data_IF_049066014800
#
_entry.id   IF_049066014800
#
_cell.length_a   1.000
_cell.length_b   1.000
_cell.length_c   1.000
_cell.angle_alpha   90.00
_cell.angle_beta   90.00
_cell.angle_gamma   90.00
#
_symmetry.space_group_name_H-M   'P 1'
#
loop_
_entity.id
_entity.type
_entity.pdbx_description
1 polymer ?
#
# COMPACT_ATOMS: atom_id res chain seq x y z
N UNK A 1 24.90 -7.90 -7.67
CA UNK A 1 24.44 -7.20 -6.29
C UNK A 1 24.21 -6.36 -5.46
N UNK A 2 22.68 -6.13 -5.09
CA UNK A 2 21.84 -5.01 -4.77
C UNK A 2 22.06 -4.60 -3.60
N UNK A 3 22.05 -3.11 -3.13
CA UNK A 3 21.61 -2.65 -2.24
C UNK A 3 20.52 -1.57 -1.58
N UNK A 4 20.16 -1.79 -0.88
CA UNK A 4 18.64 -1.11 -0.55
C UNK A 4 18.93 -0.16 0.91
N UNK A 5 18.96 0.66 0.18
CA UNK A 5 19.03 2.40 1.44
C UNK A 5 17.45 2.54 1.82
N UNK A 6 17.05 2.70 3.35
CA UNK A 6 15.85 2.73 3.78
C UNK A 6 15.89 4.45 3.91
N UNK A 7 15.00 4.95 3.34
CA UNK A 7 14.70 6.28 3.57
C UNK A 7 13.34 6.37 3.79
N UNK A 8 12.04 7.46 4.29
CA UNK A 8 11.04 7.58 5.19
C UNK A 8 9.76 7.51 3.77
N UNK A 9 9.98 7.40 2.52
CA UNK A 9 9.20 7.45 1.50
C UNK A 9 9.42 6.74 0.32
N UNK A 10 10.88 5.95 0.13
CA UNK A 10 11.44 5.33 -0.84
C UNK A 10 12.58 4.38 -0.41
N UNK A 11 13.04 3.12 -0.78
CA UNK A 11 13.87 2.80 -0.80
C UNK A 11 15.19 3.32 -1.98
N UNK A 12 16.80 3.26 -1.27
CA UNK A 12 17.18 3.74 -2.46
C UNK A 12 18.06 2.76 -3.10
N UNK A 13 17.92 2.33 -4.00
CA UNK A 13 18.34 1.05 -4.99
C UNK A 13 20.03 1.33 -5.19
N UNK A 14 20.87 0.46 -5.02
CA UNK A 14 22.25 0.63 -5.72
C UNK A 14 22.69 -1.03 -5.91
N UNK A 15 23.34 -0.30 -7.11
CA UNK A 15 24.16 -2.10 -7.95
C UNK A 15 25.83 -1.68 -7.50
N UNK A 16 25.86 -2.74 -6.44
CA UNK A 16 27.76 -3.16 -6.04
C UNK A 16 28.14 -3.34 -7.58
N UNK A 17 29.61 -2.50 -7.76
CA UNK A 17 29.83 -3.05 -9.03
C UNK A 17 31.48 -3.33 -8.62
N UNK A 18 31.67 -4.60 -8.57
CA UNK A 18 33.15 -5.20 -8.36
C UNK A 18 34.49 -3.84 -9.00
N UNK A 19 34.93 -3.22 -8.85
CA UNK A 19 36.16 -2.28 -8.83
C UNK A 19 37.33 -3.48 -8.98
N UNK A 20 38.44 -3.55 -10.32
CA UNK A 20 39.44 -4.28 -10.11
C UNK A 20 40.45 -3.65 -8.88
N UNK A 21 40.25 -2.42 -8.51
CA UNK A 21 41.02 -2.04 -7.40
C UNK A 21 40.51 -1.94 -5.81
N UNK A 22 39.55 -2.94 -5.72
CA UNK A 22 38.82 -4.07 -4.89
C UNK A 22 38.81 -2.70 -3.84
N UNK A 23 37.91 -1.79 -4.53
CA UNK A 23 37.40 -0.48 -3.78
C UNK A 23 35.71 -0.60 -4.46
N UNK A 24 34.42 -1.13 -3.16
CA UNK A 24 33.10 -1.07 -4.02
C UNK A 24 32.52 -0.09 -4.21
N UNK A 25 32.35 0.03 -5.81
CA UNK A 25 31.73 1.38 -6.39
C UNK A 25 30.34 0.90 -5.94
N UNK A 26 29.98 2.07 -5.45
CA UNK A 26 28.03 2.01 -5.40
C UNK A 26 27.45 2.81 -6.45
N UNK A 27 26.84 1.95 -7.23
CA UNK A 27 26.08 3.10 -8.05
C UNK A 27 24.73 3.10 -8.29
N UNK A 28 24.12 4.30 -8.15
CA UNK A 28 23.18 4.45 -7.59
C UNK A 28 21.88 3.90 -9.17
N UNK A 29 21.13 2.84 -8.95
CA UNK A 29 20.20 2.10 -10.08
C UNK A 29 18.80 2.58 -10.15
N UNK A 30 18.28 3.42 -9.21
CA UNK A 30 16.92 4.20 -8.57
C UNK A 30 16.04 4.03 -7.35
N UNK A 31 15.10 4.14 -6.90
CA UNK A 31 14.03 4.18 -6.04
C UNK A 31 12.85 3.53 -6.25
N UNK A 32 12.86 3.08 -4.78
CA UNK A 32 11.18 1.84 -4.75
C UNK A 32 10.56 2.86 -3.86
N UNK A 33 9.69 3.27 -4.59
CA UNK A 33 8.75 4.13 -3.45
C UNK A 33 7.96 2.96 -2.56
N UNK A 34 7.59 3.13 -1.31
CA UNK A 34 6.99 2.58 -0.26
C UNK A 34 5.67 2.63 -0.50
N UNK A 35 4.98 3.01 -0.90
CA UNK A 35 3.50 3.88 -1.37
C UNK A 35 3.74 3.44 -2.82
N UNK A 36 3.07 2.63 -3.09
CA UNK A 36 2.38 2.35 -4.62
C UNK A 36 3.49 1.84 -5.67
N UNK A 37 4.10 0.64 -5.78
CA UNK A 37 5.15 0.17 -6.32
C UNK A 37 5.62 1.01 -7.77
N UNK A 38 5.94 1.75 -7.78
CA UNK A 38 6.43 2.60 -9.53
C UNK A 38 8.05 2.42 -9.63
N UNK A 39 8.82 1.66 -10.30
CA UNK A 39 10.08 1.72 -10.47
C UNK A 39 10.80 2.51 -11.36
N UNK A 40 11.59 3.95 -10.68
CA UNK A 40 11.69 4.80 -11.95
C UNK A 40 13.37 4.70 -12.07
N UNK A 41 13.72 3.78 -13.32
CA UNK A 41 14.90 3.69 -13.60
C UNK A 41 15.29 5.23 -14.30
N UNK A 42 16.36 5.64 -13.83
CA UNK A 42 17.22 6.64 -15.33
C UNK A 42 17.64 5.89 -16.35
N UNK A 43 17.29 6.22 -17.25
CA UNK A 43 16.82 6.00 -18.82
C UNK A 43 18.66 4.92 -19.52
N UNK A 44 19.49 4.70 -18.64
CA UNK A 44 20.66 4.00 -19.28
C UNK A 44 20.78 2.37 -18.46
N UNK A 45 19.93 2.03 -17.89
CA UNK A 45 20.46 0.43 -17.28
C UNK A 45 19.65 -0.49 -17.18
N UNK A 46 19.92 -1.78 -17.90
CA UNK A 46 19.32 -3.08 -18.27
C UNK A 46 19.85 -3.63 -16.10
N UNK A 47 18.83 -4.23 -15.67
CA UNK A 47 18.06 -5.37 -15.08
C UNK A 47 18.24 -6.39 -15.14
N UNK A 48 18.95 -7.29 -15.45
CA UNK A 48 18.86 -8.68 -14.85
C UNK A 48 17.63 -9.58 -13.80
N UNK A 49 17.17 -10.56 -14.39
CA UNK A 49 16.38 -11.39 -14.37
C UNK A 49 16.66 -11.82 -12.60
N UNK A 50 17.80 -12.00 -12.02
CA UNK A 50 18.18 -12.41 -10.52
C UNK A 50 18.00 -10.71 -9.78
N UNK A 51 18.40 -10.20 -10.55
CA UNK A 51 18.46 -8.46 -9.76
C UNK A 51 17.15 -8.30 -9.74
N UNK A 52 15.94 -8.13 -11.00
CA UNK A 52 14.46 -8.07 -10.78
C UNK A 52 13.78 -8.35 -9.34
N UNK A 53 14.85 -10.21 -9.62
CA UNK A 53 13.65 -11.04 -8.39
C UNK A 53 13.81 -10.52 -6.93
N UNK A 54 15.27 -10.38 -7.06
CA UNK A 54 15.47 -9.34 -5.49
C UNK A 54 14.99 -8.01 -4.99
N UNK A 55 14.61 -7.16 -5.81
CA UNK A 55 13.87 -6.32 -5.82
C UNK A 55 12.33 -6.46 -5.06
N UNK A 56 11.44 -7.76 -6.06
CA UNK A 56 10.40 -8.28 -5.94
C UNK A 56 10.40 -8.49 -4.29
N UNK A 57 10.91 -9.37 -4.20
CA UNK A 57 11.08 -10.19 -2.54
C UNK A 57 11.04 -9.04 -1.48
N UNK A 58 11.86 -7.94 -2.03
CA UNK A 58 12.06 -6.69 -1.04
C UNK A 58 10.93 -5.85 -1.13
N UNK A 59 9.77 -5.78 -2.05
CA UNK A 59 8.84 -5.20 -2.17
C UNK A 59 7.99 -5.90 -1.39
N UNK A 60 7.39 -7.03 -1.57
CA UNK A 60 6.91 -7.73 -0.93
C UNK A 60 7.09 -7.58 1.05
N UNK A 61 8.21 -7.91 1.28
CA UNK A 61 8.66 -7.88 2.59
C UNK A 61 8.10 -6.60 3.10
N UNK A 62 7.86 -4.99 2.30
CA UNK A 62 7.72 -3.88 2.70
C UNK A 62 6.03 -3.93 2.88
N UNK A 63 5.45 -4.48 1.74
CA UNK A 63 3.88 -4.03 1.65
C UNK A 63 3.38 -4.68 3.02
N UNK A 64 3.91 -6.00 3.05
CA UNK A 64 3.06 -6.74 4.57
C UNK A 64 3.84 -6.14 5.78
N UNK A 65 4.89 -5.62 5.84
CA UNK A 65 5.33 -4.41 6.85
C UNK A 65 4.46 -3.27 7.22
N UNK A 66 3.93 -2.89 6.02
CA UNK A 66 2.74 -1.49 5.84
C UNK A 66 1.24 -2.00 6.43
N UNK A 67 1.12 -3.29 5.76
CA UNK A 67 -0.11 -3.74 6.11
C UNK A 67 -0.29 -4.07 7.67
N UNK A 68 1.04 -4.38 8.35
CA UNK A 68 1.02 -4.79 9.89
C UNK A 68 1.20 -3.30 10.31
N UNK A 69 1.36 -2.40 10.10
CA UNK A 69 1.30 -0.99 11.01
C UNK A 69 -0.09 -0.86 10.48
N UNK A 70 -0.77 -0.80 9.11
CA UNK A 70 -1.95 0.11 9.13
C UNK A 70 -3.12 -1.30 9.98
N UNK A 71 -2.97 -2.15 10.35
CA UNK A 71 -3.66 -3.29 10.86
C UNK A 71 -3.45 -2.65 12.72
N UNK A 72 -2.17 -2.44 13.20
CA UNK A 72 -2.14 -2.23 14.98
C UNK A 72 -2.81 -0.50 14.76
N UNK A 73 -2.74 0.34 13.84
CA UNK A 73 -3.22 1.36 14.23
C UNK A 73 -4.59 1.21 13.93
N UNK A 74 -5.33 0.59 12.86
CA UNK A 74 -6.56 0.11 13.33
C UNK A 74 -7.26 -0.68 14.45
N UNK A 75 -6.29 -1.40 15.11
CA UNK A 75 -6.36 -1.62 16.53
C UNK A 75 -6.43 -0.79 17.66
N UNK A 76 -5.64 0.41 16.97
CA UNK A 76 -5.90 1.25 18.31
C UNK A 76 -6.49 2.64 18.28
N UNK A 77 -7.19 2.76 17.10
CA UNK A 77 -8.16 3.49 16.74
C UNK A 77 -9.16 3.93 17.37
N UNK A 78 -9.77 2.90 18.49
CA UNK A 78 -11.17 3.31 19.74
C UNK A 78 -10.41 3.74 20.54
N UNK A 79 -9.01 3.73 20.84
CA UNK A 79 -8.78 4.22 21.97
C UNK A 79 -7.84 5.90 21.40
N UNK A 80 -7.75 5.85 20.31
CA UNK A 80 -7.18 7.09 20.12
C UNK A 80 -8.30 8.11 19.94
N UNK A 81 -9.22 7.67 19.13
CA UNK A 81 -10.50 8.11 19.15
C UNK A 81 -10.66 8.66 20.74
N UNK A 82 -10.78 7.53 21.26
CA UNK A 82 -11.29 8.52 22.91
C UNK A 82 -10.30 9.66 23.73
N UNK A 83 -8.90 9.33 23.33
CA UNK A 83 -7.86 10.23 23.87
C UNK A 83 -8.47 11.88 23.00
N UNK A 84 -8.44 11.69 21.45
CA UNK A 84 -8.46 13.11 20.67
C UNK A 84 -9.55 13.14 21.37
N UNK A 85 -11.30 12.61 21.67
CA UNK A 85 -12.52 13.54 22.01
C UNK A 85 -12.05 14.13 23.72
N UNK A 86 -11.60 13.34 23.91
CA UNK A 86 -10.98 13.71 25.60
C UNK A 86 -10.27 15.45 25.44
N UNK A 87 -9.72 14.87 24.22
CA UNK A 87 -8.57 16.46 24.43
C UNK A 87 -10.02 17.75 23.69
N UNK A 88 -9.98 17.19 22.26
CA UNK A 88 -10.95 17.99 21.93
C UNK A 88 -11.53 19.29 22.76
N UNK A 89 -12.64 18.13 23.80
CA UNK A 89 -13.24 18.90 24.84
C UNK A 89 -12.81 19.84 25.83
N UNK A 90 -11.73 19.80 26.51
CA UNK A 90 -10.77 19.69 27.40
C UNK A 90 -9.84 20.87 27.16
N UNK A 91 -8.58 20.80 26.18
CA UNK A 91 -7.89 21.35 25.91
C UNK A 91 -7.39 22.26 24.39
N UNK A 92 -8.32 21.63 23.25
CA UNK A 92 -8.09 22.03 22.17
C UNK A 92 -8.70 23.26 21.86
N UNK A 93 -7.30 24.00 21.16
CA UNK A 93 -7.82 25.26 20.88
C UNK A 93 -9.10 25.26 19.55
N UNK A 94 -9.33 26.49 18.95
CA UNK A 94 -10.48 26.47 18.32
C UNK A 94 -9.93 25.94 17.05
N UNK A 95 -8.89 26.27 16.29
CA UNK A 95 -7.83 25.63 15.24
C UNK A 95 -8.05 24.38 15.49
N UNK A 96 -7.30 23.77 16.69
CA UNK A 96 -7.22 21.98 16.79
C UNK A 96 -8.65 21.88 16.59
N UNK A 97 -9.58 22.54 17.12
CA UNK A 97 -10.86 21.36 16.77
C UNK A 97 -11.55 21.95 15.67
N UNK A 98 -11.53 22.50 14.57
CA UNK A 98 -11.70 22.56 13.49
C UNK A 98 -10.97 21.48 12.65
N UNK A 99 -9.84 21.27 12.81
CA UNK A 99 -8.63 20.16 12.03
C UNK A 99 -9.45 19.04 12.32
N UNK A 100 -9.55 18.55 14.07
CA UNK A 100 -9.88 17.05 14.62
C UNK A 100 -11.36 16.96 13.55
N UNK A 101 -12.17 18.20 13.52
CA UNK A 101 -13.71 17.68 13.30
C UNK A 101 -13.69 17.38 11.97
N UNK A 102 -12.90 19.00 10.90
CA UNK A 102 -12.49 17.82 9.15
C UNK A 102 -11.89 16.74 9.12
N UNK A 103 -10.92 16.06 10.15
CA UNK A 103 -10.65 14.96 9.54
C UNK A 103 -11.60 13.84 10.13
N UNK A 104 -12.42 13.66 11.14
CA UNK A 104 -13.73 13.17 11.64
C UNK A 104 -14.56 12.93 10.34
N UNK A 105 -14.55 13.96 9.47
CA UNK A 105 -16.06 13.88 8.73
C UNK A 105 -15.36 13.26 7.54
N UNK A 106 -14.06 13.71 6.90
CA UNK A 106 -13.39 13.11 6.04
C UNK A 106 -13.69 11.25 6.30
N UNK A 107 -12.60 10.91 7.35
CA UNK A 107 -12.60 9.51 7.79
C UNK A 107 -14.25 8.59 7.57
N UNK A 108 -15.58 9.52 8.25
CA UNK A 108 -16.60 8.96 7.99
C UNK A 108 -16.95 8.91 6.63
N UNK A 109 -16.87 9.95 5.68
CA UNK A 109 -17.38 9.92 4.81
C UNK A 109 -16.07 8.95 3.86
N UNK A 110 -15.09 8.64 3.36
CA UNK A 110 -14.10 7.76 3.11
C UNK A 110 -14.70 5.94 3.27
N UNK A 111 -14.89 6.24 4.62
CA UNK A 111 -15.89 4.73 5.77
C UNK A 111 -16.69 3.88 4.81
N UNK A 112 -17.86 5.17 4.68
CA UNK A 112 -19.02 5.23 4.11
C UNK A 112 -19.37 4.99 2.17
N UNK A 113 -17.86 5.45 1.65
CA UNK A 113 -17.44 5.00 0.49
C UNK A 113 -17.28 3.77 0.05
N UNK A 114 -15.93 3.40 0.55
CA UNK A 114 -15.70 2.10 0.58
C UNK A 114 -16.86 1.15 1.06
N UNK A 115 -18.23 1.00 2.32
CA UNK A 115 -18.78 0.32 2.01
C UNK A 115 -19.54 -0.09 0.84
N UNK A 116 -20.23 1.33 0.42
CA UNK A 116 -21.16 1.04 -1.11
C UNK A 116 -19.90 0.32 -1.69
N UNK A 117 -18.74 1.03 -2.08
CA UNK A 117 -18.26 -0.10 -2.98
C UNK A 117 -17.92 -1.86 -2.88
N UNK A 118 -17.76 -1.86 -2.03
CA UNK A 118 -17.99 -3.39 -1.26
C UNK A 118 -19.41 -3.77 -1.53
N UNK A 119 -20.14 -3.41 -1.19
CA UNK A 119 -21.41 -3.43 -1.52
C UNK A 119 -21.86 -3.80 -2.95
N UNK A 120 -21.57 -3.07 -3.89
CA UNK A 120 -21.61 -2.41 -5.50
C UNK A 120 -20.86 -4.31 -5.84
N UNK A 121 -19.69 -4.10 -5.52
CA UNK A 121 -18.61 -4.92 -5.72
C UNK A 121 -19.32 -7.11 -5.56
N UNK A 122 -19.59 -7.04 -4.09
CA UNK A 122 -20.46 -8.41 -3.68
C UNK A 122 -21.43 -8.38 -4.80
N UNK A 123 -22.74 -7.18 -5.27
CA UNK A 123 -23.57 -7.22 -6.52
C UNK A 123 -23.45 -8.15 -7.38
N UNK A 124 -22.48 -7.47 -8.01
CA UNK A 124 -21.88 -7.65 -8.99
C UNK A 124 -21.59 -9.58 -9.32
N UNK A 125 -20.72 -9.90 -8.16
CA UNK A 125 -20.20 -11.21 -8.27
C UNK A 125 -21.66 -12.11 -8.03
N UNK A 126 -22.12 -11.73 -7.49
CA UNK A 126 -23.41 -12.51 -7.00
C UNK A 126 -24.52 -12.74 -8.41
N UNK A 127 -24.30 -11.52 -9.32
CA UNK A 127 -24.82 -11.45 -10.43
C UNK A 127 -24.31 -12.55 -11.69
N UNK A 128 -23.15 -12.41 -11.33
CA UNK A 128 -22.13 -13.08 -12.39
C UNK A 128 -22.26 -14.40 -12.19
N UNK A 129 -22.12 -15.11 -11.09
CA UNK A 129 -21.96 -16.54 -10.30
C UNK A 129 -23.59 -16.69 -10.91
N UNK A 130 -24.90 -16.31 -10.50
CA UNK A 130 -25.94 -16.34 -10.79
C UNK A 130 -26.94 -16.43 -12.38
N UNK A 131 -25.68 -15.86 -13.47
CA UNK A 131 -25.64 -15.82 -14.79
C UNK A 131 -24.66 -16.85 -15.30
N UNK A 132 -23.71 -17.40 -14.26
CA UNK A 132 -22.86 -18.65 -14.43
C UNK A 132 -24.19 -20.17 -14.35
N UNK A 133 -24.47 -20.02 -13.73
CA UNK A 133 -25.48 -20.76 -13.51
C UNK A 133 -26.62 -20.97 -14.25
N UNK A 134 -27.57 -20.33 -15.09
CA UNK A 134 -28.27 -19.96 -15.86
C UNK A 134 -27.48 -20.96 -16.83
N UNK A 135 -26.65 -20.68 -17.60
CA UNK A 135 -25.93 -20.88 -18.67
C UNK A 135 -25.63 -22.76 -18.91
N UNK A 136 -25.62 -23.28 -17.54
CA UNK A 136 -25.45 -25.17 -17.58
C UNK A 136 -26.71 -25.60 -18.00
N UNK A 137 -28.07 -25.28 -17.64
CA UNK A 137 -29.19 -25.92 -17.89
C UNK A 137 -29.99 -26.23 -19.12
N UNK A 138 -29.20 -26.01 -20.30
CA UNK A 138 -29.66 -26.34 -21.57
C UNK A 138 -28.36 -27.17 -22.62
N UNK A 139 -28.79 -28.73 -22.55
CA UNK A 139 -28.43 -29.52 -23.13
C UNK A 139 -28.16 -30.99 -22.85
N UNK A 140 -29.88 -31.95 -22.76
CA UNK A 140 -29.70 -33.30 -23.01
C UNK A 140 -31.52 -33.19 -23.18
N UNK A 141 -31.28 -33.56 -24.56
CA UNK A 141 -32.77 -33.79 -25.00
C UNK A 141 -31.64 -34.86 -26.14
N UNK A 142 -31.75 -36.43 -25.70
CA UNK A 142 -31.54 -37.28 -27.00
C UNK A 142 -32.68 -38.42 -26.74
#
# INVERSE_FOLDING_TARGET
MLVFIDTPKFLRVFRLLRSPDDTPKRVRIGRLMKAGYEFQIDDGFSVDAEEQAQIDSVAETLKDADAHLLRADALRFPEIARRTREYYVNHATDVEKQLIATAAIEITRAVRKADKQGEEESSKEAVAHAAGLRSSNVTTSN
#
